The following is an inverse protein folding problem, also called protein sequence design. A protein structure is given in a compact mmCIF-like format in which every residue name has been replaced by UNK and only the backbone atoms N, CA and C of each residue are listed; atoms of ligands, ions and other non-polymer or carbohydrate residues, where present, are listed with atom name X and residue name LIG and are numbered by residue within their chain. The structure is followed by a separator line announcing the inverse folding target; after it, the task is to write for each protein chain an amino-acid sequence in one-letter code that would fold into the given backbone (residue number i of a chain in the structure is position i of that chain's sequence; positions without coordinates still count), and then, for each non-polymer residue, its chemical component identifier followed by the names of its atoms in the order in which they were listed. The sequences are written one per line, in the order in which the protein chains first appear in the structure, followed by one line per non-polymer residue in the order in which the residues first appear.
data_IF_767629314168
#
_entry.id   IF_767629314168
#
_cell.length_a   1.000
_cell.length_b   1.000
_cell.length_c   1.000
_cell.angle_alpha   90.00
_cell.angle_beta   90.00
_cell.angle_gamma   90.00
#
_symmetry.space_group_name_H-M   'P 1'
#
loop_
_entity.id
_entity.type
_entity.pdbx_description
1 polymer ?
#
# COMPACT_ATOMS: atom_id res chain seq x y z
N UNK A 1 -11.71 -9.37 18.19
CA UNK A 1 -12.88 -9.52 17.65
C UNK A 1 -12.16 -7.95 16.58
N UNK A 2 -12.28 -8.67 15.70
CA UNK A 2 -11.25 -7.52 14.68
C UNK A 2 -12.67 -6.24 15.10
N UNK A 3 -12.27 -5.16 14.97
CA UNK A 3 -12.60 -3.98 14.79
C UNK A 3 -12.54 -2.89 13.48
N UNK A 4 -14.17 -2.97 12.82
CA UNK A 4 -13.83 -1.81 11.97
C UNK A 4 -12.89 -0.68 12.57
N UNK A 5 -11.55 -0.85 11.18
CA UNK A 5 -10.62 0.05 11.44
C UNK A 5 -10.37 1.21 12.21
N UNK A 6 -10.50 1.59 13.71
CA UNK A 6 -10.41 2.97 13.87
C UNK A 6 -9.37 3.37 13.44
N UNK A 7 -8.74 3.08 11.99
CA UNK A 7 -7.37 4.39 11.97
C UNK A 7 -8.60 6.00 12.19
N UNK A 8 -7.54 6.85 12.53
CA UNK A 8 -8.13 8.09 12.31
C UNK A 8 -7.87 9.02 11.26
N UNK A 9 -7.82 7.95 10.02
CA UNK A 9 -7.69 8.09 8.48
C UNK A 9 -8.26 7.52 7.76
N UNK A 10 -8.85 7.84 6.53
CA UNK A 10 -9.22 7.20 5.67
C UNK A 10 -8.59 5.77 4.97
N UNK A 11 -9.65 5.18 4.54
CA UNK A 11 -8.36 3.77 3.90
C UNK A 11 -7.52 4.71 3.07
N UNK A 12 -6.23 3.68 2.60
CA UNK A 12 -4.80 4.60 1.86
C UNK A 12 -4.40 3.31 1.36
N UNK A 13 -3.56 3.48 0.47
CA UNK A 13 -2.37 2.52 0.18
C UNK A 13 -0.99 3.50 0.37
N UNK A 14 -0.44 3.09 1.25
CA UNK A 14 1.24 3.36 1.82
C UNK A 14 1.66 3.89 0.97
N UNK A 15 2.94 4.72 0.05
CA UNK A 15 3.55 5.04 -1.09
C UNK A 15 5.22 4.77 -0.29
N UNK A 16 4.77 5.45 1.06
CA UNK A 16 6.06 5.95 1.71
C UNK A 16 5.60 6.76 2.62
N UNK A 17 6.59 5.82 4.07
CA UNK A 17 6.60 6.38 5.26
C UNK A 17 8.15 6.89 5.75
N UNK A 18 7.96 7.89 6.32
CA UNK A 18 9.04 8.41 7.04
C UNK A 18 10.11 7.48 7.70
N UNK A 19 9.75 6.72 8.64
CA UNK A 19 9.86 6.00 9.00
C UNK A 19 10.70 4.59 8.79
N UNK A 20 10.34 4.34 7.49
CA UNK A 20 11.09 3.03 6.14
C UNK A 20 12.27 4.03 5.15
N UNK A 21 12.45 5.40 5.77
CA UNK A 21 13.73 5.93 5.26
C UNK A 21 15.07 5.35 5.65
N UNK A 22 15.27 4.15 6.19
CA UNK A 22 16.42 3.74 6.29
C UNK A 22 17.48 3.48 4.98
N UNK A 23 16.48 2.59 3.95
CA UNK A 23 16.84 2.32 2.84
C UNK A 23 17.05 3.06 1.64
N UNK A 24 18.17 3.49 1.22
CA UNK A 24 18.02 3.77 -0.15
C UNK A 24 17.19 4.55 -0.91
N UNK A 25 16.53 3.46 -1.50
CA UNK A 25 15.46 3.55 -2.74
C UNK A 25 14.12 4.04 -1.84
N UNK A 26 13.66 3.45 -0.31
CA UNK A 26 12.61 4.36 0.44
C UNK A 26 12.90 5.29 0.46
N UNK A 27 14.51 6.10 0.67
CA UNK A 27 14.28 7.29 1.30
C UNK A 27 14.44 8.31 -0.21
N UNK A 28 14.39 8.05 -1.64
CA UNK A 28 14.44 8.42 -2.88
C UNK A 28 12.98 8.50 -2.95
N UNK A 29 12.15 7.23 -2.83
CA UNK A 29 10.53 7.53 -3.09
C UNK A 29 9.98 8.50 -2.13
N UNK A 30 10.25 8.32 -0.79
CA UNK A 30 9.87 9.58 -0.17
C UNK A 30 9.89 10.93 0.00
N UNK A 31 11.35 11.13 -0.52
CA UNK A 31 12.01 12.36 -1.09
C UNK A 31 11.26 12.84 -2.45
N UNK A 32 10.88 12.31 -3.31
CA UNK A 32 9.89 12.13 -4.70
C UNK A 32 8.67 12.36 -4.06
N UNK A 33 7.67 11.63 -3.29
CA UNK A 33 6.71 12.28 -2.76
C UNK A 33 6.37 13.67 -2.13
N UNK A 34 7.93 14.37 -1.37
CA UNK A 34 7.57 15.21 -0.70
C UNK A 34 7.68 16.65 -1.55
N UNK A 35 8.03 16.12 -2.77
CA UNK A 35 8.89 17.01 -3.93
C UNK A 35 7.80 17.28 -4.67
N UNK A 36 6.92 16.10 -5.24
CA UNK A 36 5.39 16.16 -5.86
C UNK A 36 4.97 17.04 -5.20
N UNK A 37 4.51 16.76 -3.87
CA UNK A 37 3.69 17.40 -3.15
C UNK A 37 3.67 18.98 -2.89
N UNK A 38 5.01 19.56 -3.15
CA UNK A 38 5.27 20.61 -3.53
C UNK A 38 4.79 21.79 -4.49
N UNK A 39 4.41 20.66 -5.55
CA UNK A 39 4.06 21.17 -7.03
C UNK A 39 2.40 21.40 -7.26
N UNK A 40 1.55 21.21 -6.12
CA UNK A 40 0.47 21.15 -5.86
C UNK A 40 -0.64 20.24 -7.12
N UNK A 41 0.06 19.41 -7.84
CA UNK A 41 -0.56 18.65 -8.82
C UNK A 41 -1.27 17.37 -7.91
N UNK A 42 -3.20 17.23 -8.08
CA UNK A 42 -4.48 15.83 -8.20
C UNK A 42 -3.88 15.47 -9.51
N UNK A 43 -3.90 14.28 -8.75
CA UNK A 43 -3.60 12.81 -10.04
C UNK A 43 -4.42 11.77 -9.41
N UNK A 44 -5.18 11.05 -10.21
CA UNK A 44 -5.74 10.29 -9.99
C UNK A 44 -4.27 8.53 -10.30
N UNK A 45 -4.65 7.48 -9.91
CA UNK A 45 -4.02 6.23 -9.97
C UNK A 45 -5.07 5.12 -9.78
N UNK A 46 -4.75 4.68 -10.55
CA UNK A 46 -6.08 3.16 -11.42
C UNK A 46 -5.21 2.09 -10.53
N UNK A 47 -5.94 1.67 -9.94
CA UNK A 47 -5.58 0.20 -8.59
C UNK A 47 -6.40 -0.87 -8.96
N UNK A 48 -5.35 -1.74 -9.16
CA UNK A 48 -6.00 -3.25 -9.31
C UNK A 48 -5.78 -4.05 -8.04
N UNK A 49 -7.23 -4.48 -7.43
CA UNK A 49 -6.38 -5.27 -6.08
C UNK A 49 -7.19 -6.71 -6.54
N UNK A 50 -6.48 -7.69 -5.77
CA UNK A 50 -6.29 -9.06 -5.91
C UNK A 50 -6.73 -9.65 -5.07
N UNK A 51 -5.88 -9.55 -3.72
CA UNK A 51 -6.19 -10.83 -2.69
C UNK A 51 -7.02 -9.90 -1.42
N UNK A 52 -7.70 -10.02 -0.76
CA UNK A 52 -8.01 -10.12 0.77
C UNK A 52 -7.46 -11.30 1.61
N UNK A 53 -6.51 -11.00 2.44
CA UNK A 53 -6.16 -11.41 4.09
C UNK A 53 -6.14 -11.12 5.02
N UNK A 54 -6.68 -12.01 5.70
CA UNK A 54 -6.73 -11.61 7.26
C UNK A 54 -6.22 -12.79 7.91
N UNK A 55 -5.44 -12.55 9.18
CA UNK A 55 -4.87 -13.36 10.39
C UNK A 55 -5.03 -13.67 11.57
N UNK A 56 -6.94 -12.92 11.52
CA UNK A 56 -7.39 -12.97 13.06
C UNK A 56 -7.33 -11.68 14.04
N UNK A 57 -6.05 -10.75 13.31
CA UNK A 57 -5.57 -9.44 13.97
C UNK A 57 -5.53 -8.69 13.34
N UNK A 58 -5.33 -8.86 11.96
CA UNK A 58 -5.18 -7.91 10.61
C UNK A 58 -5.89 -8.23 9.23
N UNK A 59 -6.57 -7.69 9.10
CA UNK A 59 -7.22 -7.86 7.69
C UNK A 59 -6.73 -6.62 6.64
N UNK A 60 -5.97 -7.21 5.19
CA UNK A 60 -5.39 -6.02 4.01
C UNK A 60 -6.32 -6.90 3.08
N UNK A 61 -6.32 -5.66 2.34
CA UNK A 61 -6.71 -5.64 1.00
C UNK A 61 -5.00 -5.57 -0.23
N UNK A 62 -4.66 -6.54 -0.73
CA UNK A 62 -3.47 -6.50 -1.58
C UNK A 62 -4.07 -5.57 -3.14
N UNK A 63 -2.68 -4.39 -3.24
CA UNK A 63 -3.51 -4.10 -4.54
C UNK A 63 -2.05 -4.56 -5.22
N UNK A 64 -2.47 -5.07 -6.78
CA UNK A 64 -1.34 -6.07 -7.69
C UNK A 64 -0.91 -4.63 -8.41
N UNK A 65 -1.68 -3.57 -9.17
CA UNK A 65 -1.33 -2.33 -9.97
C UNK A 65 -1.51 -1.25 -8.96
N UNK A 66 -0.95 -0.63 -9.13
CA UNK A 66 -0.86 1.00 -9.23
C UNK A 66 -0.52 2.08 -10.45
N UNK A 67 -1.33 2.00 -11.76
CA UNK A 67 -0.84 2.05 -12.77
C UNK A 67 -1.38 4.26 -12.75
N UNK A 68 0.13 4.58 -13.45
CA UNK A 68 -0.53 6.28 -13.13
C UNK A 68 -1.70 6.45 -14.42
N UNK A 69 -2.34 7.09 -14.56
CA UNK A 69 -2.96 8.07 -15.45
C UNK A 69 -2.22 8.47 -16.37
N UNK A 70 -2.01 8.51 -17.79
CA UNK A 70 -1.51 8.32 -18.76
C UNK A 70 -0.99 10.17 -18.76
N UNK A 71 -1.52 11.15 -17.97
CA UNK A 71 -1.51 12.35 -18.23
C UNK A 71 -0.52 13.14 -16.69
N UNK A 72 0.06 12.09 -15.93
CA UNK A 72 0.08 12.77 -14.92
C UNK A 72 1.66 12.62 -15.07
N UNK A 73 2.38 13.84 -15.12
CA UNK A 73 4.11 14.28 -14.80
C UNK A 73 4.29 13.91 -13.42
N UNK A 74 5.07 12.80 -13.17
CA UNK A 74 5.54 12.06 -11.99
C UNK A 74 6.70 12.29 -11.73
N UNK A 75 7.65 12.46 -11.05
CA UNK A 75 8.84 12.38 -10.99
C UNK A 75 9.25 11.12 -10.99
N UNK A 76 10.38 11.05 -11.74
CA UNK A 76 11.06 9.64 -12.31
C UNK A 76 11.32 8.78 -11.22
N UNK A 77 11.28 8.90 -9.98
CA UNK A 77 11.47 7.89 -8.72
C UNK A 77 10.23 7.04 -8.03
N UNK A 78 9.20 8.01 -8.77
CA UNK A 78 7.76 7.72 -8.33
C UNK A 78 7.11 6.73 -9.72
N UNK A 79 7.79 6.74 -10.72
CA UNK A 79 7.36 6.34 -11.94
C UNK A 79 8.22 4.83 -12.33
N UNK A 80 7.54 3.84 -12.49
CA UNK A 80 8.73 2.59 -12.36
C UNK A 80 7.74 1.87 -14.20
N UNK A 81 8.25 2.32 -15.13
CA UNK A 81 7.28 1.74 -16.62
C UNK A 81 5.86 2.26 -16.02
N UNK A 82 5.51 3.20 -16.10
CA UNK A 82 3.60 3.63 -16.07
C UNK A 82 3.39 3.69 -14.46
N UNK A 83 4.22 2.79 -13.35
CA UNK A 83 3.46 2.13 -12.11
C UNK A 83 3.98 3.24 -10.99
N UNK A 84 3.22 3.68 -10.10
CA UNK A 84 4.08 4.00 -8.90
C UNK A 84 4.95 3.09 -8.33
N UNK A 85 5.66 3.90 -7.90
CA UNK A 85 6.66 2.90 -7.45
C UNK A 85 6.33 3.14 -5.31
N UNK A 86 6.47 2.17 -4.88
CA UNK A 86 5.92 1.69 -3.09
C UNK A 86 7.23 1.70 -2.31
N UNK A 87 7.70 2.00 -1.17
CA UNK A 87 8.49 1.77 -0.56
C UNK A 87 8.05 0.45 0.24
N UNK A 88 6.87 0.16 0.83
CA UNK A 88 6.17 -1.15 0.58
C UNK A 88 6.98 -2.03 -0.45
N UNK A 89 7.42 -3.49 -0.40
CA UNK A 89 7.15 -4.17 -1.13
C UNK A 89 6.20 -4.91 -1.95
N UNK A 90 5.15 -5.25 -0.83
CA UNK A 90 3.58 -5.09 -1.38
C UNK A 90 2.27 -4.08 -1.02
N UNK A 91 2.56 -3.40 -1.82
CA UNK A 91 0.90 -2.54 -1.86
C UNK A 91 -0.33 -3.05 -1.22
N UNK A 92 -1.04 -2.29 -0.50
CA UNK A 92 -2.13 -3.00 -0.04
C UNK A 92 -3.19 -2.01 0.90
N UNK A 93 -3.83 -2.07 0.98
CA UNK A 93 -5.21 -1.08 1.96
C UNK A 93 -5.21 -1.88 3.74
N UNK A 94 -5.02 -1.43 4.95
CA UNK A 94 -5.29 -1.79 5.96
C UNK A 94 -7.14 -1.88 5.92
N UNK A 95 -7.55 -2.69 6.18
CA UNK A 95 -9.21 -2.87 6.46
C UNK A 95 -9.47 -2.99 7.82
N UNK A 96 -8.92 -3.19 8.46
CA UNK A 96 -9.53 -3.85 9.90
C UNK A 96 -7.96 -4.10 10.83
N UNK A 97 -7.97 -3.91 11.75
CA UNK A 97 -6.78 -3.79 12.84
C UNK A 97 -7.79 -4.51 13.93
N UNK A 98 -7.35 -5.35 15.29
CA UNK A 98 -7.43 -6.03 16.36
C UNK A 98 -7.22 -4.87 17.16
N UNK A 99 -7.99 -4.88 18.45
CA UNK A 99 -6.90 -4.15 19.58
C UNK A 99 -6.14 -4.55 19.94
N UNK A 100 -5.13 -3.56 20.53
CA UNK A 100 -3.75 -3.83 20.50
C UNK A 100 -2.83 -4.07 19.26
N UNK A 101 -2.73 -4.01 18.18
CA UNK A 101 -2.52 -4.49 17.24
C UNK A 101 -2.16 -2.93 16.37
N UNK A 102 -1.07 -2.70 15.19
CA UNK A 102 -0.78 -1.72 14.66
C UNK A 102 -1.01 -2.31 13.06
N UNK A 103 -1.49 -1.45 12.06
CA UNK A 103 -1.61 -1.70 10.67
C UNK A 103 -0.01 -2.04 10.01
N UNK A 104 1.32 -1.42 10.76
CA UNK A 104 2.35 -1.76 10.30
C UNK A 104 2.64 -3.24 10.52
N UNK A 105 1.67 -4.12 10.81
CA UNK A 105 1.70 -5.42 10.89
C UNK A 105 0.95 -5.86 9.81
N UNK A 106 0.35 -5.41 9.05
CA UNK A 106 -0.24 -5.38 7.53
C UNK A 106 1.29 -6.20 6.77
N UNK A 107 1.67 -5.51 6.45
CA UNK A 107 3.44 -5.36 6.02
C UNK A 107 3.82 -6.62 6.38
N UNK A 108 3.76 -6.87 7.56
CA UNK A 108 4.94 -8.56 7.77
C UNK A 108 3.36 -9.74 7.62
N UNK A 109 2.27 -9.55 7.70
CA UNK A 109 1.18 -10.59 7.26
C UNK A 109 1.38 -10.42 5.99
N UNK A 110 1.37 -9.63 4.96
CA UNK A 110 1.24 -9.53 3.57
C UNK A 110 3.00 -10.15 3.36
N UNK A 111 4.43 -10.12 3.55
CA UNK A 111 5.18 -10.74 3.51
C UNK A 111 5.38 -12.29 3.63
N UNK A 112 4.57 -12.40 4.78
CA UNK A 112 4.26 -14.05 4.72
C UNK A 112 3.98 -14.78 4.03
N UNK A 113 2.66 -14.12 3.33
CA UNK A 113 1.71 -14.58 2.19
C UNK A 113 2.82 -14.41 0.56
N UNK A 114 3.05 -12.97 0.46
CA UNK A 114 3.44 -13.07 -1.03
C UNK A 114 4.97 -13.39 -1.26
N UNK A 115 5.90 -13.28 -0.19
CA UNK A 115 7.04 -13.15 -0.23
C UNK A 115 7.47 -12.00 -0.48
N UNK A 116 9.09 -11.83 -0.24
CA UNK A 116 9.88 -10.48 -0.94
C UNK A 116 9.43 -9.51 -1.75
N UNK A 117 9.40 -11.15 -2.93
CA UNK A 117 9.31 -10.81 -4.54
C UNK A 117 7.57 -10.41 -5.12
N UNK A 118 6.69 -10.30 -3.88
CA UNK A 118 5.19 -10.07 -4.32
C UNK A 118 4.82 -11.14 -5.19
N UNK A 119 5.45 -12.42 -4.98
CA UNK A 119 4.70 -13.35 -5.91
C UNK A 119 3.39 -14.07 -5.77
N UNK A 120 3.10 -15.69 -5.75
CA UNK A 120 2.10 -16.28 -5.41
C UNK A 120 1.65 -16.35 -3.85
N UNK A 121 0.39 -16.56 -3.67
CA UNK A 121 -0.13 -16.21 -2.65
C UNK A 121 0.16 -18.02 -1.58
N UNK A 122 1.00 -18.10 -0.62
CA UNK A 122 0.72 -19.16 0.41
C UNK A 122 0.22 -18.94 0.96
N UNK A 123 -1.04 -19.93 1.63
CA UNK A 123 -1.92 -19.93 2.71
C UNK A 123 -1.12 -20.36 3.89
N UNK A 124 -1.05 -19.56 5.29
CA UNK A 124 -0.52 -20.18 6.31
C UNK A 124 -1.77 -20.19 6.81
N UNK A 125 -1.52 -21.84 7.92
CA UNK A 125 -2.72 -22.54 8.11
C UNK A 125 -3.80 -21.62 9.65
N UNK A 126 -4.53 -21.16 9.44
CA UNK A 126 -5.04 -21.06 9.92
C UNK A 126 -5.64 -18.81 9.57
N UNK A 127 -5.32 -18.94 8.49
CA UNK A 127 -5.24 -17.75 7.63
C UNK A 127 -6.34 -17.69 6.37
N UNK A 128 -7.04 -16.74 6.67
CA UNK A 128 -7.69 -16.11 5.29
C UNK A 128 -7.08 -15.54 4.27
N UNK A 129 -6.96 -15.98 2.91
CA UNK A 129 -6.48 -15.65 1.80
C UNK A 129 -7.19 -16.11 0.47
N UNK A 130 -8.58 -14.80 0.32
CA UNK A 130 -9.12 -15.12 -0.36
C UNK A 130 -9.07 -14.29 -1.72
N UNK A 131 -8.83 -14.56 -2.82
CA UNK A 131 -8.83 -14.08 -4.48
C UNK A 131 -10.08 -13.14 -4.49
N UNK A 132 -9.96 -12.07 -5.17
CA UNK A 132 -11.07 -11.15 -5.07
C UNK A 132 -10.72 -10.00 -6.94
N UNK A 133 -11.50 -9.51 -6.80
CA UNK A 133 -10.92 -8.54 -8.21
C UNK A 133 -11.57 -7.05 -8.49
N UNK A 134 -10.98 -5.94 -7.30
CA UNK A 134 -11.31 -4.47 -7.75
C UNK A 134 -10.45 -4.03 -8.44
N UNK A 135 -11.09 -2.97 -9.13
CA UNK A 135 -10.37 -1.79 -10.01
C UNK A 135 -11.06 -0.81 -9.19
N UNK A 136 -10.68 0.64 -8.82
CA UNK A 136 -10.81 1.20 -8.53
C UNK A 136 -9.84 2.56 -8.44
N UNK A 137 -10.08 4.04 -8.52
CA UNK A 137 -9.30 5.15 -9.17
C UNK A 137 -9.08 5.43 -7.42
N UNK A 138 -7.57 5.63 -6.70
CA UNK A 138 -6.91 6.44 -5.99
C UNK A 138 -6.49 7.78 -6.13
N UNK A 139 -6.87 8.88 -5.00
CA UNK A 139 -6.10 9.64 -5.47
C UNK A 139 -5.34 10.13 -4.47
N UNK A 140 -3.73 10.62 -5.19
CA UNK A 140 -2.74 10.90 -4.17
C UNK A 140 -2.71 12.12 -3.38
N UNK A 141 -2.81 11.86 -2.08
CA UNK A 141 -2.80 12.25 -1.01
C UNK A 141 -1.75 12.63 0.28
N UNK A 142 -1.34 13.78 1.00
CA UNK A 142 -0.25 13.61 1.72
C UNK A 142 -0.55 13.66 3.26
N UNK A 143 -0.62 12.47 3.87
CA UNK A 143 -0.89 12.61 5.57
C UNK A 143 0.40 13.15 6.23
N UNK A 144 0.63 14.31 6.26
CA UNK A 144 1.46 14.89 7.40
C UNK A 144 1.18 14.01 8.87
N UNK A 145 1.92 13.43 9.24
CA UNK A 145 2.31 12.38 10.48
C UNK A 145 3.34 13.28 11.32
#
# INVERSE_FOLDING_TARGET
MLKGGSHDRAYHITVAHVKATKGTRAKAIYEGCVDLFKRSTDFGVDCVADYVVCNGSVMALRVKTLDVAESAQLPRVLVNEGKVATANAIPHITLSVAEGAKAVQANDMLQKVFGPNNGDPVCPAGWAVVPVHFEFTAAFEKFMC
#
